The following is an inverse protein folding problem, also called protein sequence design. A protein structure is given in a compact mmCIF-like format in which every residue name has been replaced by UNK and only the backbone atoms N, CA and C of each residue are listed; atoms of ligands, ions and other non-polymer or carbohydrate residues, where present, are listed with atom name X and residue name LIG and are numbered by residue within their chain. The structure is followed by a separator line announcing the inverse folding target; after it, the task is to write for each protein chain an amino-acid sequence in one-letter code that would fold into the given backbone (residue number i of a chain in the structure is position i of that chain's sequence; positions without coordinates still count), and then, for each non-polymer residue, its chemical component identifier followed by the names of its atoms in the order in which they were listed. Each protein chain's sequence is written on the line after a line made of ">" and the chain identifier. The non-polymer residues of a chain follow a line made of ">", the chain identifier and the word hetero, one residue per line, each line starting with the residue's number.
data_IF_169573621346
#
_entry.id   IF_169573621346
#
_cell.length_a   1.000
_cell.length_b   1.000
_cell.length_c   1.000
_cell.angle_alpha   90.00
_cell.angle_beta   90.00
_cell.angle_gamma   90.00
#
_symmetry.space_group_name_H-M   'P 1'
#
loop_
_entity.id
_entity.type
_entity.pdbx_description
1 polymer ?
#
# COMPACT_ATOMS: atom_id res chain seq x y z
N UNK A 1 -13.80 -1.33 47.15
CA UNK A 1 -14.33 -1.16 46.06
C UNK A 1 -13.18 -1.48 44.96
N UNK A 2 -13.45 -2.59 43.91
CA UNK A 2 -12.95 -3.47 43.34
C UNK A 2 -11.72 -2.76 42.20
N UNK A 3 -10.48 -3.35 43.05
CA UNK A 3 -9.21 -2.87 41.55
C UNK A 3 -9.36 -3.41 40.72
N UNK A 4 -9.67 -4.79 40.85
CA UNK A 4 -9.61 -5.85 39.90
C UNK A 4 -10.63 -5.31 38.21
N UNK A 5 -11.37 -4.35 38.61
CA UNK A 5 -12.69 -4.06 37.93
C UNK A 5 -12.22 -2.98 36.46
N UNK A 6 -11.09 -2.00 37.14
CA UNK A 6 -10.92 -0.96 36.15
C UNK A 6 -9.58 -1.53 35.19
N UNK A 7 -8.95 -2.55 35.52
CA UNK A 7 -7.72 -3.43 34.80
C UNK A 7 -8.17 -3.92 33.56
N UNK A 8 -9.66 -4.59 33.75
CA UNK A 8 -9.87 -5.47 32.98
C UNK A 8 -10.86 -4.68 31.72
N UNK A 9 -10.59 -3.19 31.88
CA UNK A 9 -11.54 -2.09 30.87
C UNK A 9 -10.58 -2.08 29.97
N UNK A 10 -9.08 -1.61 30.44
CA UNK A 10 -8.17 -1.10 29.45
C UNK A 10 -7.06 -2.36 28.72
N UNK A 11 -7.50 -3.44 29.46
CA UNK A 11 -7.09 -5.18 28.01
C UNK A 11 -7.98 -4.49 27.23
N UNK A 12 -9.27 -4.23 27.30
CA UNK A 12 -10.08 -4.14 26.06
C UNK A 12 -9.72 -3.20 25.12
N UNK A 13 -9.22 -2.20 25.34
CA UNK A 13 -9.12 -0.88 24.65
C UNK A 13 -7.95 -0.83 23.47
N UNK A 14 -7.12 -2.40 23.82
CA UNK A 14 -5.72 -2.67 22.93
C UNK A 14 -6.66 -3.03 22.05
N UNK A 15 -7.73 -3.98 21.80
CA UNK A 15 -8.14 -4.53 20.39
C UNK A 15 -8.35 -4.07 19.09
N UNK A 16 -8.29 -3.10 18.99
CA UNK A 16 -9.59 -2.32 18.12
C UNK A 16 -7.95 -1.57 17.14
N UNK A 17 -6.65 -1.72 17.31
CA UNK A 17 -5.87 -1.25 16.16
C UNK A 17 -5.59 -2.42 15.24
N UNK A 18 -6.44 -2.92 14.67
CA UNK A 18 -6.46 -3.86 13.32
C UNK A 18 -5.91 -3.32 12.15
N UNK A 19 -4.88 -3.40 11.55
CA UNK A 19 -4.57 -2.48 10.57
C UNK A 19 -5.66 -3.69 9.05
N UNK A 20 -6.53 -2.25 8.53
CA UNK A 20 -7.13 -2.81 7.14
C UNK A 20 -6.68 -2.44 6.37
N UNK A 21 -6.80 -3.79 5.65
CA UNK A 21 -6.40 -3.83 4.39
C UNK A 21 -7.63 -4.40 3.29
N UNK A 22 -7.32 -3.91 1.84
CA UNK A 22 -7.98 -4.72 0.60
C UNK A 22 -6.39 -5.82 0.81
N UNK A 23 -6.67 -7.01 0.27
CA UNK A 23 -6.04 -7.88 -0.55
C UNK A 23 -6.40 -8.64 -1.74
N UNK A 24 -5.84 -9.41 -1.92
CA UNK A 24 -5.64 -9.89 -3.04
C UNK A 24 -5.37 -11.71 -2.98
N UNK A 25 -6.20 -13.03 -3.27
CA UNK A 25 -5.60 -13.74 -3.59
C UNK A 25 -4.27 -14.05 -3.49
N UNK A 26 -3.73 -13.60 -5.05
CA UNK A 26 -2.09 -13.94 -5.78
C UNK A 26 -1.97 -12.09 -6.10
N UNK A 27 -0.64 -12.38 -6.48
CA UNK A 27 0.40 -10.89 -6.72
C UNK A 27 -0.68 -10.29 -7.62
N UNK A 28 -0.57 -9.26 -8.01
CA UNK A 28 -1.45 -8.62 -9.04
C UNK A 28 -0.40 -7.55 -10.05
N UNK A 29 -0.85 -7.47 -11.24
CA UNK A 29 -2.51 -8.52 -11.91
C UNK A 29 -1.94 -9.13 -12.05
N UNK A 30 -3.09 -10.34 -11.76
CA UNK A 30 -2.45 -12.01 -12.55
C UNK A 30 -2.24 -12.21 -13.85
N UNK A 31 -1.35 -12.78 -13.81
CA UNK A 31 -0.80 -13.62 -15.44
C UNK A 31 0.25 -12.69 -16.04
N UNK A 32 0.73 -11.32 -15.06
CA UNK A 32 1.39 -9.87 -15.58
C UNK A 32 3.10 -11.23 -15.08
N UNK A 33 4.01 -11.28 -15.75
CA UNK A 33 5.41 -11.58 -14.72
C UNK A 33 5.76 -10.56 -13.93
N UNK A 34 6.69 -11.29 -13.01
CA UNK A 34 7.32 -10.60 -11.89
C UNK A 34 8.73 -9.85 -12.17
N UNK A 35 9.19 -8.81 -12.13
CA UNK A 35 9.69 -8.10 -12.51
C UNK A 35 11.21 -8.65 -11.59
N UNK A 36 12.55 -8.55 -12.19
CA UNK A 36 13.36 -9.17 -11.49
C UNK A 36 14.40 -8.14 -11.03
N UNK A 37 14.35 -6.72 -11.36
CA UNK A 37 14.66 -5.39 -11.22
C UNK A 37 13.63 -4.33 -11.39
N UNK A 38 13.78 -3.15 -10.50
CA UNK A 38 13.35 -2.06 -11.07
C UNK A 38 13.72 -1.34 -12.22
N UNK A 39 13.55 -0.47 -13.00
CA UNK A 39 14.54 -0.25 -13.85
C UNK A 39 14.78 1.56 -13.85
N UNK A 40 15.78 1.78 -13.85
CA UNK A 40 17.08 2.95 -13.71
C UNK A 40 16.22 4.11 -13.22
N UNK A 41 15.75 3.86 -14.64
CA UNK A 41 14.69 5.54 -14.91
C UNK A 41 13.28 5.55 -13.82
N UNK A 42 13.38 4.93 -12.97
CA UNK A 42 12.30 5.10 -11.52
C UNK A 42 13.46 4.79 -9.88
N UNK A 43 14.40 4.75 -10.82
CA UNK A 43 15.82 4.43 -9.36
C UNK A 43 15.93 6.00 -8.85
N UNK A 44 15.86 6.50 -7.37
CA UNK A 44 16.77 7.19 -7.12
C UNK A 44 15.72 7.71 -5.88
N UNK A 45 15.75 8.90 -5.31
CA UNK A 45 15.33 9.59 -3.97
C UNK A 45 14.17 10.15 -4.39
N UNK A 46 13.32 10.09 -3.80
CA UNK A 46 11.67 10.91 -3.67
C UNK A 46 11.27 11.30 -2.23
N UNK A 47 10.87 12.43 -1.96
CA UNK A 47 10.35 13.00 -1.11
C UNK A 47 8.98 13.56 -1.45
N UNK A 48 8.49 12.26 -0.16
CA UNK A 48 6.73 12.31 0.17
C UNK A 48 6.48 13.57 0.47
N UNK A 49 5.21 13.76 -0.45
CA UNK A 49 4.32 15.03 -0.67
C UNK A 49 3.41 15.04 -0.17
N UNK A 50 2.55 15.63 0.97
CA UNK A 50 0.91 15.54 1.46
C UNK A 50 0.22 16.38 0.18
N UNK A 51 -0.64 15.91 -0.70
CA UNK A 51 -0.99 16.90 -1.86
C UNK A 51 -2.29 18.13 -1.09
N UNK A 52 -3.03 17.46 0.19
CA UNK A 52 -3.75 18.39 0.62
C UNK A 52 -2.59 19.56 1.80
N UNK A 53 -1.97 19.69 2.37
CA UNK A 53 -0.91 20.27 3.22
C UNK A 53 0.30 20.64 2.42
N UNK A 54 0.56 19.84 1.41
CA UNK A 54 1.88 20.08 1.10
C UNK A 54 3.17 20.25 1.68
N UNK A 55 2.74 19.73 2.84
CA UNK A 55 3.89 19.20 3.82
C UNK A 55 5.04 18.14 3.17
N UNK A 56 6.23 18.24 3.58
CA UNK A 56 7.23 17.45 3.00
C UNK A 56 7.63 16.11 4.44
N UNK A 57 7.34 14.82 4.37
CA UNK A 57 7.90 14.31 5.25
C UNK A 57 9.05 12.83 4.70
N UNK A 58 8.96 12.50 4.81
CA UNK A 58 10.01 11.24 4.69
C UNK A 58 10.59 11.03 3.44
N UNK A 59 11.73 10.33 3.12
CA UNK A 59 12.33 9.84 1.67
C UNK A 59 12.21 8.67 1.66
N UNK A 60 11.56 7.97 0.23
CA UNK A 60 11.24 6.55 -0.18
C UNK A 60 12.67 7.01 -1.20
N UNK A 61 13.62 5.53 -1.00
CA UNK A 61 14.70 5.73 -1.74
C UNK A 61 14.71 4.35 -2.89
N UNK A 62 14.51 4.19 -4.34
CA UNK A 62 13.75 3.22 -5.16
C UNK A 62 15.30 2.70 -5.87
N UNK A 63 15.49 1.11 -5.39
CA UNK A 63 16.76 0.92 -6.20
C UNK A 63 16.48 -0.24 -7.02
N UNK A 64 17.01 -0.36 -7.74
CA UNK A 64 17.12 -1.44 -8.75
C UNK A 64 16.57 -3.08 -8.31
N UNK A 65 16.94 -3.18 -6.82
CA UNK A 65 16.64 -4.56 -5.84
C UNK A 65 15.10 -4.40 -5.21
N UNK A 66 14.65 -3.06 -4.75
CA UNK A 66 13.34 -2.45 -4.40
C UNK A 66 13.66 -1.13 -3.84
N UNK A 67 13.33 -0.84 -2.77
CA UNK A 67 13.18 0.05 -1.86
C UNK A 67 13.17 0.33 -0.62
N UNK A 68 13.89 0.88 0.14
CA UNK A 68 13.70 1.46 1.34
C UNK A 68 13.72 2.94 1.64
N UNK A 69 13.21 3.58 3.05
CA UNK A 69 13.03 4.74 3.62
C UNK A 69 13.54 4.75 4.16
N UNK A 70 13.75 6.65 4.83
CA UNK A 70 14.49 7.44 5.61
C UNK A 70 13.44 8.25 5.97
N UNK A 71 13.59 8.78 7.52
CA UNK A 71 12.80 9.91 8.06
C UNK A 71 13.74 11.42 7.60
N UNK A 72 13.18 12.52 8.34
CA UNK A 72 13.47 13.79 7.53
C UNK A 72 14.78 13.74 8.54
N UNK A 73 15.49 12.90 9.53
CA UNK A 73 16.78 12.82 9.98
C UNK A 73 17.44 11.55 8.95
N UNK A 74 17.11 11.09 8.10
CA UNK A 74 17.91 10.24 7.05
C UNK A 74 18.21 8.76 7.98
N UNK A 75 17.43 8.23 9.32
CA UNK A 75 17.08 6.89 9.62
C UNK A 75 16.35 6.55 9.34
N UNK A 76 17.36 5.51 8.41
CA UNK A 76 16.13 4.25 8.09
C UNK A 76 14.98 3.45 9.26
N UNK A 77 13.77 3.64 9.23
CA UNK A 77 12.25 3.83 10.07
C UNK A 77 11.76 2.56 9.76
N UNK A 78 11.86 2.19 8.37
CA UNK A 78 10.52 1.42 7.82
C UNK A 78 11.59 0.17 7.65
N UNK A 79 12.75 -0.24 7.49
CA UNK A 79 13.32 -1.03 6.95
C UNK A 79 13.49 -1.01 5.00
N UNK A 80 13.99 -1.87 4.66
CA UNK A 80 14.40 -2.27 2.80
C UNK A 80 13.19 -3.04 2.61
N UNK A 81 12.85 -2.90 1.65
CA UNK A 81 11.96 -3.75 0.75
C UNK A 81 12.51 -4.33 -0.21
N UNK A 82 12.99 -5.77 -0.22
CA UNK A 82 13.80 -6.54 -1.60
C UNK A 82 13.07 -7.20 -2.45
N UNK A 83 12.80 -7.29 -3.82
CA UNK A 83 11.99 -8.19 -4.75
C UNK A 83 12.65 -9.64 -4.57
N UNK A 84 11.45 -10.19 -4.06
CA UNK A 84 11.44 -11.60 -3.52
C UNK A 84 10.06 -12.60 -3.62
N UNK A 85 10.25 -13.18 -3.33
CA UNK A 85 8.50 -14.40 -3.03
C UNK A 85 7.73 -13.63 -1.95
N UNK A 86 7.86 -12.38 -1.40
CA UNK A 86 7.17 -11.48 -0.69
C UNK A 86 7.05 -10.39 -0.99
N UNK A 87 7.92 -10.06 -1.70
CA UNK A 87 7.27 -8.42 -2.24
C UNK A 87 8.02 -8.60 -4.11
N UNK A 88 6.30 -8.43 -4.57
CA UNK A 88 6.64 -8.89 -6.21
C UNK A 88 6.82 -7.71 -6.57
N UNK A 89 6.96 -7.17 -7.35
CA UNK A 89 6.99 -6.13 -8.31
C UNK A 89 6.09 -6.58 -10.07
N UNK A 90 4.94 -5.93 -10.34
CA UNK A 90 5.34 -6.11 -11.89
C UNK A 90 4.77 -5.09 -12.58
N UNK A 91 4.94 -4.84 -14.30
CA UNK A 91 5.13 -3.77 -14.62
C UNK A 91 3.53 -4.03 -15.80
N UNK A 92 3.15 -2.90 -15.46
CA UNK A 92 1.68 -3.03 -16.64
C UNK A 92 1.42 -1.33 -17.11
N UNK A 93 0.15 -1.64 -18.12
CA UNK A 93 0.52 0.04 -18.54
C UNK A 93 1.20 0.90 -18.21
N UNK A 94 1.17 2.20 -17.43
CA UNK A 94 2.04 3.12 -16.76
C UNK A 94 2.44 2.74 -15.39
N UNK A 95 2.02 1.85 -14.63
CA UNK A 95 2.12 1.13 -13.85
C UNK A 95 2.94 0.34 -13.00
N UNK A 96 3.59 0.29 -12.09
CA UNK A 96 4.53 -0.55 -10.83
C UNK A 96 3.17 -1.04 -10.11
N UNK A 97 2.74 -2.39 -9.86
CA UNK A 97 1.99 -3.21 -9.04
C UNK A 97 2.82 -3.10 -8.08
N UNK A 98 3.13 -3.23 -6.97
CA UNK A 98 4.12 -3.47 -6.11
C UNK A 98 3.11 -4.23 -4.86
N UNK A 99 3.65 -5.95 -4.90
CA UNK A 99 2.41 -6.62 -4.37
C UNK A 99 3.66 -7.02 -2.81
N UNK A 100 2.81 -6.75 -2.02
CA UNK A 100 3.35 -7.23 -0.33
C UNK A 100 2.31 -8.91 -0.09
N UNK A 101 3.22 -9.70 0.32
CA UNK A 101 2.61 -10.72 0.55
C UNK A 101 2.80 -10.84 2.79
N UNK A 102 1.69 -11.00 3.01
CA UNK A 102 1.31 -10.92 4.44
C UNK A 102 0.39 -11.92 4.56
N UNK A 103 1.15 -13.42 5.20
CA UNK A 103 0.50 -14.18 5.45
C UNK A 103 0.09 -15.12 3.99
N UNK A 104 -0.78 -15.46 4.39
CA UNK A 104 -1.19 -15.45 2.44
C UNK A 104 -2.32 -14.62 1.84
N UNK A 105 -2.21 -13.33 1.98
CA UNK A 105 -2.82 -12.30 1.69
C UNK A 105 -1.90 -11.82 0.46
N UNK A 106 -2.22 -11.06 -0.22
CA UNK A 106 -1.43 -9.94 -1.08
C UNK A 106 -2.10 -8.82 -0.97
N UNK A 107 -0.83 -7.39 -0.81
CA UNK A 107 -1.38 -6.49 -0.30
C UNK A 107 -0.96 -5.47 -1.52
N UNK A 108 -1.79 -4.64 -2.50
CA UNK A 108 -1.57 -3.76 -3.58
C UNK A 108 -1.06 -2.54 -3.22
N UNK A 109 0.34 -2.12 -2.98
CA UNK A 109 0.62 -0.30 -3.55
C UNK A 109 0.71 -0.29 -5.27
N UNK A 110 0.39 0.93 -5.79
CA UNK A 110 0.26 1.26 -7.11
C UNK A 110 1.52 2.61 -7.15
N UNK A 111 2.51 1.89 -7.89
CA UNK A 111 3.31 3.32 -8.76
C UNK A 111 3.35 4.02 -9.67
N UNK A 112 2.38 4.95 -9.58
CA UNK A 112 1.64 5.45 -11.11
C UNK A 112 3.21 6.74 -11.19
N UNK A 113 3.65 6.29 -12.74
CA UNK A 113 4.63 7.23 -13.24
C UNK A 113 4.16 8.83 -14.21
N UNK A 114 4.45 9.53 -13.34
CA UNK A 114 3.70 10.73 -13.99
C UNK A 114 4.78 11.49 -15.05
N UNK A 115 6.30 10.89 -14.73
CA UNK A 115 7.34 11.50 -15.84
C UNK A 115 8.84 11.17 -14.23
N UNK A 116 9.91 10.91 -14.98
CA UNK A 116 10.99 10.69 -13.96
C UNK A 116 10.97 10.74 -12.62
N UNK A 117 11.05 12.00 -12.57
CA UNK A 117 10.89 13.07 -11.87
C UNK A 117 9.72 13.52 -10.70
N UNK A 118 8.60 12.76 -10.80
CA UNK A 118 7.47 12.52 -10.32
C UNK A 118 6.81 11.59 -10.31
N UNK A 119 6.26 10.75 -9.28
CA UNK A 119 5.89 9.74 -8.89
C UNK A 119 4.42 9.67 -8.24
N UNK A 120 3.35 8.70 -8.43
CA UNK A 120 2.66 8.57 -7.33
C UNK A 120 2.21 7.29 -6.80
N UNK A 121 2.49 7.62 -5.27
CA UNK A 121 2.49 6.08 -4.62
C UNK A 121 0.26 6.27 -4.02
N UNK A 122 -0.05 4.83 -4.51
CA UNK A 122 -1.55 4.91 -4.21
C UNK A 122 -2.25 3.78 -3.96
N UNK A 123 -3.10 3.54 -3.08
CA UNK A 123 -3.42 2.28 -2.36
C UNK A 123 -5.12 2.73 -2.11
N UNK A 124 -5.18 1.66 -1.87
CA UNK A 124 -6.91 1.56 -1.22
C UNK A 124 -7.30 1.41 -0.13
N UNK A 125 -7.07 3.14 0.72
CA UNK A 125 -6.80 3.55 2.07
C UNK A 125 -8.42 2.98 2.93
N UNK A 126 -8.32 2.49 3.73
CA UNK A 126 -8.78 1.82 4.95
C UNK A 126 -9.35 2.33 5.97
N UNK A 127 -8.36 3.10 6.36
CA UNK A 127 -8.14 3.78 7.96
C UNK A 127 -8.75 4.74 8.15
N UNK A 128 -10.42 5.23 7.83
CA UNK A 128 -11.18 5.97 7.92
C UNK A 128 -12.34 5.16 8.13
N UNK A 129 -12.75 4.98 9.04
CA UNK A 129 -14.01 4.41 9.22
C UNK A 129 -15.57 4.92 8.53
N UNK A 130 -15.76 5.77 8.14
CA UNK A 130 -16.88 6.25 6.98
C UNK A 130 -16.16 6.04 6.04
N UNK A 131 -15.04 6.56 5.45
CA UNK A 131 -14.73 6.18 4.27
C UNK A 131 -14.41 4.56 3.89
N UNK A 132 -13.88 3.75 4.95
CA UNK A 132 -13.85 2.28 4.49
C UNK A 132 -15.07 1.92 4.42
N UNK A 133 -16.20 2.14 4.64
CA UNK A 133 -17.92 1.33 5.13
C UNK A 133 -17.87 1.60 3.31
N UNK A 134 -17.73 2.49 2.73
CA UNK A 134 -18.50 3.45 1.99
C UNK A 134 -17.44 3.00 0.40
N UNK A 135 -16.12 2.74 0.91
CA UNK A 135 -15.48 1.81 -0.11
C UNK A 135 -15.35 0.35 -0.27
N UNK A 136 -16.13 -0.47 1.17
CA UNK A 136 -16.41 -1.45 1.04
C UNK A 136 -17.67 -2.08 0.22
N UNK A 137 -18.48 -0.90 0.42
CA UNK A 137 -20.30 -0.99 -0.41
C UNK A 137 -20.10 -1.09 -1.32
N UNK A 138 -19.02 0.03 -2.13
CA UNK A 138 -18.92 0.25 -3.95
C UNK A 138 -17.96 -1.19 -4.19
N UNK A 139 -17.25 -1.86 -3.34
CA UNK A 139 -16.36 -3.28 -4.01
C UNK A 139 -17.25 -3.84 -4.23
N UNK A 140 -18.43 -4.44 -2.85
CA UNK A 140 -19.02 -5.43 -2.84
C UNK A 140 -20.00 -5.34 -3.78
N UNK A 141 -20.65 -4.45 -4.73
CA UNK A 141 -21.01 -4.20 -5.99
C UNK A 141 -20.34 -4.46 -7.20
N UNK A 142 -19.55 -5.02 -6.67
CA UNK A 142 -18.53 -5.24 -7.95
C UNK A 142 -17.65 -6.58 -7.66
N UNK A 143 -17.47 -7.35 -6.69
CA UNK A 143 -16.70 -8.24 -6.44
C UNK A 143 -17.74 -8.76 -5.27
N UNK A 144 -17.13 -10.26 -5.06
CA UNK A 144 -17.98 -10.93 -3.88
C UNK A 144 -16.29 -10.76 -2.80
N UNK A 145 -16.54 -9.53 -1.81
CA UNK A 145 -15.86 -9.24 -0.93
C UNK A 145 -15.68 -10.46 -0.06
N UNK A 146 -14.54 -11.58 0.57
CA UNK A 146 -14.53 -12.17 1.97
C UNK A 146 -13.43 -10.95 2.85
N UNK A 147 -14.19 -11.02 4.38
CA UNK A 147 -13.37 -9.96 5.28
C UNK A 147 -12.45 -11.69 5.53
N UNK A 148 -11.13 -11.34 6.07
CA UNK A 148 -10.54 -12.57 6.52
C UNK A 148 -9.69 -11.98 7.96
N UNK A 149 -9.56 -12.54 9.39
CA UNK A 149 -8.58 -11.97 10.27
C UNK A 149 -7.79 -12.79 10.47
N UNK A 150 -6.64 -12.07 10.04
CA UNK A 150 -5.37 -12.76 10.17
C UNK A 150 -3.98 -11.67 10.69
N UNK A 151 -3.83 -12.57 12.19
CA UNK A 151 -2.84 -11.61 13.25
C UNK A 151 -3.71 -10.52 13.85
N UNK A 152 -2.78 -9.38 13.62
CA UNK A 152 -3.27 -7.94 13.87
C UNK A 152 -4.06 -7.21 12.81
N UNK A 153 -4.08 -8.10 11.80
CA UNK A 153 -4.86 -7.32 10.34
C UNK A 153 -6.17 -8.01 9.69
N UNK A 154 -7.11 -7.25 9.61
CA UNK A 154 -7.89 -7.21 8.70
C UNK A 154 -8.15 -7.49 7.67
N UNK A 155 -8.47 -8.22 6.90
CA UNK A 155 -8.42 -8.15 5.34
C UNK A 155 -9.84 -7.93 4.57
N UNK A 156 -10.05 -7.39 3.42
CA UNK A 156 -11.15 -7.11 2.89
C UNK A 156 -10.56 -7.98 1.38
N UNK A 157 -10.58 -9.35 0.88
CA UNK A 157 -9.88 -9.91 -0.08
C UNK A 157 -10.87 -9.95 -1.38
N UNK A 158 -10.11 -9.45 -1.98
CA UNK A 158 -11.02 -9.19 -3.21
C UNK A 158 -10.38 -10.18 -4.39
N UNK A 159 -11.02 -10.73 -6.04
CA UNK A 159 -10.50 -11.98 -6.66
C UNK A 159 -10.92 -11.14 -8.36
N UNK A 160 -10.05 -9.60 -8.68
CA UNK A 160 -10.45 -8.88 -9.79
C UNK A 160 -9.51 -9.75 -10.50
N UNK A 161 -10.19 -9.71 -11.99
CA UNK A 161 -9.44 -10.16 -13.68
C UNK A 161 -8.35 -8.53 -13.59
N UNK A 162 -7.31 -8.81 -14.38
CA UNK A 162 -6.50 -7.35 -14.81
C UNK A 162 -7.50 -6.36 -15.32
N UNK A 163 -8.25 -6.55 -16.11
CA UNK A 163 -9.33 -5.29 -16.57
C UNK A 163 -10.48 -4.90 -15.75
N UNK A 164 -10.72 -6.04 -14.92
CA UNK A 164 -11.14 -5.37 -13.82
C UNK A 164 -11.04 -4.62 -12.70
N UNK A 165 -9.24 -4.75 -12.36
CA UNK A 165 -8.19 -3.84 -11.25
C UNK A 165 -7.91 -2.69 -11.81
N UNK A 166 -7.56 -3.02 -13.42
CA UNK A 166 -7.79 -1.25 -14.49
C UNK A 166 -8.73 -0.94 -14.39
N UNK A 167 -10.29 -1.43 -13.65
CA UNK A 167 -11.26 -0.25 -13.93
C UNK A 167 -11.28 0.23 -12.27
N UNK A 168 -10.64 -0.51 -11.35
CA UNK A 168 -10.78 0.22 -9.93
C UNK A 168 -9.91 0.88 -10.01
N UNK A 169 -8.83 1.50 -11.09
CA UNK A 169 -7.91 2.41 -10.75
C UNK A 169 -8.17 3.52 -11.48
N UNK A 170 -9.48 3.21 -12.67
CA UNK A 170 -9.82 4.52 -13.46
C UNK A 170 -10.86 4.81 -12.86
N UNK A 171 -11.60 4.28 -11.82
CA UNK A 171 -12.43 5.14 -10.94
C UNK A 171 -12.17 5.45 -9.82
N UNK A 172 -11.20 6.07 -9.72
CA UNK A 172 -9.99 6.18 -8.34
C UNK A 172 -10.32 5.53 -6.64
N UNK A 173 -10.39 4.02 -6.86
CA UNK A 173 -10.14 3.73 -5.98
C UNK A 173 -9.17 3.79 -4.81
N UNK A 174 -8.07 4.14 -6.13
CA UNK A 174 -7.05 3.78 -5.42
C UNK A 174 -6.65 5.41 -5.47
N UNK A 175 -5.67 6.04 -4.27
CA UNK A 175 -5.65 6.81 -3.68
C UNK A 175 -4.36 7.31 -2.81
N UNK A 176 -3.84 8.95 -2.83
CA UNK A 176 -2.34 8.38 -2.18
C UNK A 176 -1.76 9.79 -2.64
N UNK A 177 -0.36 9.98 -2.26
CA UNK A 177 0.53 10.76 -2.27
C UNK A 177 1.64 11.03 -3.11
N UNK A 178 2.07 12.21 -3.59
CA UNK A 178 3.13 12.33 -4.34
C UNK A 178 4.41 12.26 -3.75
N UNK A 179 5.09 11.36 -4.78
CA UNK A 179 6.92 11.39 -4.59
C UNK A 179 7.31 12.26 -5.71
N UNK A 180 8.18 12.93 -5.11
CA UNK A 180 9.08 14.27 -6.04
C UNK A 180 10.46 13.79 -5.46
N UNK A 181 10.80 13.40 -7.27
CA UNK A 181 12.51 13.25 -6.77
C UNK A 181 13.12 14.70 -6.30
N UNK A 182 14.13 14.01 -5.41
CA UNK A 182 15.23 15.29 -5.03
C UNK A 182 16.20 15.21 -6.02
N UNK A 183 16.27 16.78 -5.82
CA UNK A 183 17.65 16.92 -7.23
C UNK A 183 19.07 16.74 -5.91
N UNK A 184 19.91 16.04 -6.74
CA UNK A 184 21.19 16.38 -6.40
C UNK A 184 21.59 17.67 -6.50
N UNK A 185 21.97 18.26 -5.57
CA UNK A 185 22.69 19.30 -5.33
C UNK A 185 24.15 19.47 -6.04
#
# INVERSE_FOLDING_TARGET
>A
MRLGFVVICCFWAMLLLSCKEVSFPKAQPAGISALQQLPESICGEYLIRDKATGEISDTIIIETWGYHTKDVNGKDWLGAGHISDTLVVKQYENYYFINFKEGDQWILRLLKVKNPNRLELLSINLEDDVVREAILQKLGKKFKVKKQQQNDYEFYQINPTPAQLMSLIKEDYFTGVELIRKRSD
#
